data_IF_620929898210
#
_entry.id   IF_620929898210
#
_cell.length_a   1.000
_cell.length_b   1.000
_cell.length_c   1.000
_cell.angle_alpha   90.00
_cell.angle_beta   90.00
_cell.angle_gamma   90.00
#
_symmetry.space_group_name_H-M   'P 1'
#
loop_
_entity.id
_entity.type
_entity.pdbx_description
1 polymer ?
#
# COMPACT_ATOMS: atom_id res chain seq x y z
N UNK A 1 18.25 17.05 46.68
CA UNK A 1 17.65 16.36 46.52
C UNK A 1 17.67 16.14 45.23
N UNK A 2 18.05 14.94 44.53
CA UNK A 2 18.21 15.04 42.87
C UNK A 2 16.89 14.05 42.59
N UNK A 3 15.14 15.09 42.27
CA UNK A 3 14.37 14.46 41.76
C UNK A 3 14.63 13.69 40.18
N UNK A 4 14.87 12.04 40.52
CA UNK A 4 14.42 11.39 39.47
C UNK A 4 12.91 11.34 38.38
N UNK A 5 13.43 12.34 37.48
CA UNK A 5 12.07 12.52 36.43
C UNK A 5 11.71 10.93 36.36
N UNK A 6 10.45 11.08 36.71
CA UNK A 6 9.66 9.69 36.32
C UNK A 6 10.03 9.35 34.21
N UNK A 7 10.62 7.98 34.19
CA UNK A 7 10.29 7.58 32.90
C UNK A 7 9.40 8.21 32.02
N UNK A 8 9.51 9.06 31.04
CA UNK A 8 8.02 9.56 30.28
C UNK A 8 7.53 8.62 29.54
N UNK A 9 6.26 8.04 29.78
CA UNK A 9 5.94 6.74 28.70
C UNK A 9 5.45 6.74 27.55
N UNK A 10 6.26 6.05 26.98
CA UNK A 10 6.57 6.17 25.80
C UNK A 10 5.07 6.02 25.10
N UNK A 11 4.93 6.78 23.97
CA UNK A 11 3.43 6.60 23.00
C UNK A 11 3.63 5.28 22.36
N UNK A 12 2.63 5.12 22.14
CA UNK A 12 2.28 3.61 21.56
C UNK A 12 2.94 3.36 20.15
N UNK A 13 3.22 4.25 19.51
CA UNK A 13 3.69 4.24 18.01
C UNK A 13 5.14 4.49 18.68
N UNK A 14 5.81 4.90 19.59
CA UNK A 14 6.82 4.80 19.77
C UNK A 14 7.83 3.28 20.18
N UNK A 15 6.87 2.72 20.17
CA UNK A 15 6.61 1.32 20.96
C UNK A 15 6.60 0.21 20.25
N UNK A 16 6.04 0.67 18.82
CA UNK A 16 5.63 0.15 17.58
C UNK A 16 6.59 0.19 16.77
N UNK A 17 7.35 1.65 16.29
CA UNK A 17 7.81 1.29 15.20
C UNK A 17 9.27 2.21 15.84
N UNK A 18 10.26 1.29 16.28
CA UNK A 18 11.39 1.72 17.32
C UNK A 18 12.49 3.26 16.48
N UNK A 19 12.81 2.66 15.33
CA UNK A 19 13.64 3.49 14.00
C UNK A 19 12.74 4.92 13.99
N UNK A 20 13.07 6.16 14.86
CA UNK A 20 12.86 7.49 14.58
C UNK A 20 12.31 8.14 13.50
N UNK A 21 13.56 7.86 12.22
CA UNK A 21 13.55 8.37 11.21
C UNK A 21 12.17 7.52 10.28
N UNK A 22 12.27 6.48 10.50
CA UNK A 22 11.22 5.36 9.77
C UNK A 22 9.60 6.50 10.15
N UNK A 23 9.80 6.24 11.57
CA UNK A 23 8.26 6.81 12.31
C UNK A 23 8.18 7.74 11.84
N UNK A 24 9.05 8.44 11.86
CA UNK A 24 8.45 10.26 11.30
C UNK A 24 7.73 10.02 9.65
N UNK A 25 8.55 9.20 8.72
CA UNK A 25 8.14 9.07 7.39
C UNK A 25 6.73 8.56 7.35
N UNK A 26 6.46 7.29 8.07
CA UNK A 26 5.37 6.54 8.26
C UNK A 26 4.51 7.66 8.74
N UNK A 27 4.33 8.51 9.71
CA UNK A 27 3.84 9.16 10.26
C UNK A 27 3.25 10.37 9.33
N UNK A 28 4.10 11.08 8.49
CA UNK A 28 3.88 11.72 7.50
C UNK A 28 3.31 11.27 6.19
N UNK A 29 3.70 10.45 5.87
CA UNK A 29 2.61 9.32 4.35
C UNK A 29 1.31 9.36 4.53
N UNK A 30 1.29 8.62 6.27
CA UNK A 30 -0.10 8.23 6.80
C UNK A 30 -1.35 9.28 6.56
N UNK A 31 -0.13 10.72 7.43
CA UNK A 31 -1.13 11.67 7.54
C UNK A 31 -1.47 12.46 6.20
N UNK A 32 -0.48 12.28 4.63
CA UNK A 32 -0.76 12.13 3.52
C UNK A 32 -2.45 11.65 2.99
N UNK A 33 -1.46 10.23 2.85
CA UNK A 33 -2.89 9.47 2.45
C UNK A 33 -4.04 9.83 3.01
N UNK A 34 -4.03 9.56 4.42
CA UNK A 34 -5.30 10.34 4.84
C UNK A 34 -5.90 11.96 4.30
N UNK A 35 -5.64 12.64 4.60
CA UNK A 35 -5.79 14.15 3.75
C UNK A 35 -6.18 13.53 2.65
N UNK A 36 -5.56 12.97 1.98
CA UNK A 36 -5.90 12.37 0.50
C UNK A 36 -7.29 11.72 0.10
N UNK A 37 -7.81 10.87 0.69
CA UNK A 37 -8.61 10.36 1.61
C UNK A 37 -10.17 11.40 1.21
N UNK A 38 -10.02 12.06 2.77
CA UNK A 38 -10.58 13.21 3.33
C UNK A 38 -10.85 14.09 2.35
N UNK A 39 -9.86 14.64 1.28
CA UNK A 39 -10.14 15.75 -0.04
C UNK A 39 -11.25 14.75 -0.82
N UNK A 40 -10.49 13.66 -1.23
CA UNK A 40 -11.23 12.99 -2.37
C UNK A 40 -13.08 12.68 -2.18
N UNK A 41 -13.04 12.31 -0.96
CA UNK A 41 -14.48 12.20 -0.29
C UNK A 41 -15.23 13.77 -0.08
N UNK A 42 -14.28 14.61 -0.07
CA UNK A 42 -15.31 16.00 -0.07
C UNK A 42 -15.73 16.61 -1.63
N UNK A 43 -14.43 16.96 -2.60
CA UNK A 43 -14.18 16.52 -3.54
C UNK A 43 -15.32 15.99 -4.65
N UNK A 44 -15.53 14.39 -4.78
CA UNK A 44 -15.97 13.87 -5.69
C UNK A 44 -17.36 13.89 -5.52
N UNK A 45 -18.18 14.18 -4.04
CA UNK A 45 -19.75 14.47 -4.51
C UNK A 45 -20.06 16.11 -5.29
N UNK A 46 -19.07 16.93 -4.62
CA UNK A 46 -18.90 18.67 -5.16
C UNK A 46 -18.88 18.27 -6.65
N UNK A 47 -18.29 17.63 -7.29
CA UNK A 47 -18.00 17.15 -8.61
C UNK A 47 -19.09 16.66 -9.69
N UNK A 48 -19.30 15.37 -8.68
CA UNK A 48 -20.67 14.95 -9.60
C UNK A 48 -21.91 16.22 -9.27
N UNK A 49 -21.86 16.59 -8.60
CA UNK A 49 -23.10 17.85 -9.04
C UNK A 49 -22.62 18.91 -10.23
N UNK A 50 -21.57 18.93 -10.19
CA UNK A 50 -21.50 19.92 -11.23
C UNK A 50 -20.90 19.19 -12.98
N UNK A 51 -20.53 17.65 -12.82
CA UNK A 51 -20.53 16.82 -14.25
C UNK A 51 -21.49 15.65 -14.09
N UNK A 52 -22.08 15.22 -15.06
CA UNK A 52 -22.55 13.91 -15.66
C UNK A 52 -22.11 12.65 -14.78
N UNK A 53 -22.30 11.73 -14.62
CA UNK A 53 -21.30 10.55 -13.48
C UNK A 53 -20.94 9.69 -14.47
N UNK A 54 -21.90 10.13 -16.08
CA UNK A 54 -21.14 9.44 -17.33
C UNK A 54 -20.42 9.89 -17.88
N UNK A 55 -19.77 11.28 -18.05
CA UNK A 55 -18.88 11.94 -18.34
C UNK A 55 -17.69 11.46 -19.05
N UNK A 56 -17.20 11.71 -19.80
CA UNK A 56 -15.50 11.31 -20.14
C UNK A 56 -14.76 11.46 -19.34
N UNK A 57 -14.73 12.42 -18.80
CA UNK A 57 -13.29 13.03 -17.42
C UNK A 57 -13.55 11.96 -16.19
N UNK A 58 -15.16 11.94 -15.70
CA UNK A 58 -15.22 11.06 -14.47
C UNK A 58 -14.89 9.53 -14.92
N UNK A 59 -15.32 9.12 -16.29
CA UNK A 59 -14.93 7.62 -16.58
C UNK A 59 -12.66 7.94 -16.57
N UNK A 60 -12.76 8.72 -17.18
CA UNK A 60 -11.02 8.60 -17.44
C UNK A 60 -10.35 8.60 -15.47
N UNK A 61 -11.23 9.70 -14.60
CA UNK A 61 -10.46 9.65 -13.13
C UNK A 61 -10.18 8.39 -12.92
N UNK A 62 -12.06 7.87 -12.78
CA UNK A 62 -12.05 7.08 -12.12
C UNK A 62 -10.73 5.42 -12.45
N UNK A 63 -10.96 5.13 -14.27
CA UNK A 63 -9.90 4.61 -14.66
C UNK A 63 -8.56 4.74 -14.29
N UNK A 64 -8.13 5.86 -14.24
CA UNK A 64 -6.63 6.44 -13.83
C UNK A 64 -6.24 6.37 -12.58
N UNK A 65 -6.82 6.29 -11.46
CA UNK A 65 -7.39 6.31 -10.43
C UNK A 65 -6.87 4.87 -9.87
N UNK A 66 -7.22 3.85 -10.49
CA UNK A 66 -7.34 2.41 -10.51
C UNK A 66 -5.90 1.98 -11.06
N UNK A 67 -5.65 2.41 -11.89
CA UNK A 67 -4.11 2.38 -12.89
C UNK A 67 -3.38 2.67 -11.95
N UNK A 68 -3.59 3.84 -11.53
CA UNK A 68 -2.10 4.31 -10.47
C UNK A 68 -2.07 3.41 -9.09
N UNK A 69 -3.03 3.26 -8.55
CA UNK A 69 -3.27 2.11 -7.45
C UNK A 69 -2.69 0.83 -7.85
N UNK A 70 -2.81 0.12 -8.83
CA UNK A 70 -2.35 -1.22 -9.32
C UNK A 70 -1.12 -0.80 -9.60
N UNK A 71 -0.02 0.06 -10.45
CA UNK A 71 0.88 0.57 -10.31
C UNK A 71 1.71 0.44 -8.98
N UNK A 72 1.22 1.29 -8.02
CA UNK A 72 1.60 1.35 -6.61
C UNK A 72 1.25 0.30 -5.67
N UNK A 73 0.49 -0.70 -5.87
CA UNK A 73 0.35 -1.70 -5.43
C UNK A 73 1.77 -2.75 -5.65
N UNK A 74 1.53 -3.10 -7.49
CA UNK A 74 2.84 -4.07 -8.05
C UNK A 74 4.52 -3.57 -7.03
N UNK A 75 4.30 -2.07 -6.97
CA UNK A 75 5.52 -1.39 -6.97
C UNK A 75 6.09 -1.85 -5.38
N UNK A 76 4.68 -1.69 -4.41
CA UNK A 76 4.64 -2.21 -3.06
C UNK A 76 5.47 -3.92 -3.03
N UNK A 77 4.60 -4.56 -3.73
CA UNK A 77 4.88 -6.03 -3.76
C UNK A 77 6.14 -6.75 -4.24
N UNK A 78 6.63 -5.80 -5.10
CA UNK A 78 8.16 -5.76 -5.79
C UNK A 78 9.28 -6.26 -4.37
N UNK A 79 8.84 -6.00 -2.69
CA UNK A 79 9.79 -6.31 -1.92
C UNK A 79 9.68 -8.23 -2.04
N UNK A 80 9.16 -8.76 -2.25
CA UNK A 80 9.07 -9.57 -2.83
C UNK A 80 10.09 -10.58 -3.80
N UNK A 81 9.47 -10.62 -4.51
CA UNK A 81 10.37 -11.04 -5.69
C UNK A 81 12.18 -10.56 -5.77
N UNK A 82 11.97 -9.42 -5.36
CA UNK A 82 13.62 -8.69 -4.88
C UNK A 82 14.23 -9.74 -4.03
N UNK A 83 13.60 -9.60 -2.49
CA UNK A 83 13.85 -10.33 -1.20
C UNK A 83 14.33 -11.86 -1.79
N UNK A 84 13.65 -12.80 -2.52
CA UNK A 84 13.85 -13.79 -3.41
C UNK A 84 15.33 -13.85 -3.73
N UNK A 85 15.38 -12.88 -4.82
CA UNK A 85 16.35 -12.97 -5.71
C UNK A 85 17.78 -12.88 -4.64
N UNK A 86 17.71 -11.89 -4.08
CA UNK A 86 18.59 -12.03 -3.06
C UNK A 86 19.27 -13.17 -2.16
N UNK A 87 18.62 -14.21 -1.85
CA UNK A 87 18.50 -15.52 -1.42
C UNK A 87 19.03 -16.22 -2.07
N UNK A 88 18.59 -16.04 -3.66
CA UNK A 88 19.28 -17.30 -4.56
C UNK A 88 20.69 -17.16 -4.59
N UNK A 89 20.98 -18.14 -4.80
CA UNK A 89 22.69 -18.30 -4.22
C UNK A 89 23.03 -18.27 -5.65
N UNK A 90 22.81 -19.02 -6.72
CA UNK A 90 23.42 -18.87 -7.93
C UNK A 90 23.72 -17.18 -8.78
N UNK A 91 22.60 -16.17 -8.29
CA UNK A 91 22.80 -15.26 -8.66
C UNK A 91 23.81 -14.11 -8.02
N UNK A 92 24.37 -15.07 -6.98
CA UNK A 92 26.18 -14.29 -6.64
C UNK A 92 27.28 -15.04 -7.40
N UNK A 93 26.98 -15.07 -8.16
CA UNK A 93 28.21 -15.54 -9.38
C UNK A 93 28.15 -14.91 -10.51
N UNK A 94 26.87 -14.48 -10.82
CA UNK A 94 26.55 -13.50 -12.13
C UNK A 94 27.52 -12.39 -12.31
N UNK A 95 28.69 -12.30 -13.09
CA UNK A 95 29.40 -11.40 -13.17
C UNK A 95 29.43 -11.03 -14.86
N UNK A 96 29.31 -10.14 -15.61
CA UNK A 96 29.83 -9.99 -16.61
C UNK A 96 30.49 -8.67 -16.99
N UNK A 97 31.49 -8.94 -16.95
CA UNK A 97 32.47 -7.68 -17.16
C UNK A 97 32.37 -7.07 -16.11
N UNK A 98 32.62 -5.47 -15.65
CA UNK A 98 32.78 -4.89 -14.42
C UNK A 98 31.20 -4.70 -13.46
N UNK A 99 30.07 -5.89 -13.93
CA UNK A 99 28.75 -5.63 -13.67
C UNK A 99 28.73 -6.65 -12.65
N UNK A 100 28.99 -6.66 -11.48
CA UNK A 100 28.34 -7.61 -10.34
C UNK A 100 26.54 -7.60 -10.32
N UNK A 101 25.93 -8.27 -10.42
CA UNK A 101 24.34 -8.82 -10.43
C UNK A 101 23.77 -8.40 -8.72
N UNK A 102 24.75 -8.99 -7.89
CA UNK A 102 24.73 -9.35 -6.28
C UNK A 102 24.63 -7.57 -5.31
N UNK A 103 25.45 -6.32 -6.17
CA UNK A 103 24.91 -5.23 -5.79
C UNK A 103 23.95 -4.22 -6.01
N UNK A 104 23.73 -4.54 -7.49
CA UNK A 104 22.59 -4.06 -8.08
C UNK A 104 21.03 -4.88 -7.11
N UNK A 105 20.67 -5.79 -7.18
CA UNK A 105 19.78 -6.55 -6.45
C UNK A 105 19.78 -5.34 -4.75
N UNK A 106 21.02 -5.80 -4.27
CA UNK A 106 21.28 -5.55 -3.10
C UNK A 106 20.54 -4.20 -2.58
N UNK A 107 21.01 -3.13 -3.70
CA UNK A 107 20.38 -1.95 -3.71
C UNK A 107 18.74 -1.48 -4.22
N UNK A 108 18.64 -2.25 -4.93
CA UNK A 108 16.80 -2.70 -5.37
C UNK A 108 16.37 -3.04 -3.62
N UNK A 109 16.86 -4.05 -3.22
CA UNK A 109 16.25 -4.32 -1.93
C UNK A 109 16.47 -3.37 -0.92
N UNK A 110 17.14 -2.41 -0.88
CA UNK A 110 17.23 -1.38 0.40
C UNK A 110 15.93 -0.55 -0.32
N UNK A 111 16.02 0.31 -1.47
CA UNK A 111 15.05 0.75 -1.93
C UNK A 111 13.59 0.13 -1.48
N UNK A 112 13.55 -0.80 -2.58
CA UNK A 112 12.09 -1.36 -2.32
C UNK A 112 11.43 -1.88 -0.63
N UNK A 113 12.20 -1.99 -0.23
CA UNK A 113 12.25 -1.95 1.53
C UNK A 113 11.78 -0.54 2.31
N UNK A 114 12.78 0.50 1.82
CA UNK A 114 12.21 1.82 2.34
C UNK A 114 11.20 2.66 1.30
N UNK A 115 10.80 2.17 0.46
CA UNK A 115 9.70 2.53 0.00
C UNK A 115 8.44 1.70 0.16
N UNK A 116 8.38 0.55 0.40
CA UNK A 116 7.29 -0.59 0.24
C UNK A 116 6.02 0.12 1.17
N UNK A 117 6.35 0.77 2.37
CA UNK A 117 5.22 0.93 3.28
C UNK A 117 4.57 2.59 3.01
N UNK A 118 5.77 3.74 2.18
CA UNK A 118 5.12 4.86 1.79
C UNK A 118 4.44 4.40 0.40
N UNK A 119 4.58 3.69 -0.43
CA UNK A 119 3.69 3.39 -1.64
C UNK A 119 2.32 2.76 -1.05
N UNK A 120 2.92 1.80 -0.80
CA UNK A 120 1.29 1.33 -0.34
C UNK A 120 0.67 1.81 0.77
N UNK A 121 0.74 2.87 1.14
CA UNK A 121 -0.50 3.93 2.03
C UNK A 121 -0.84 4.85 1.06
N UNK A 122 -0.08 4.86 -0.23
CA UNK A 122 -0.66 6.29 -0.86
C UNK A 122 -1.50 5.45 -1.44
N UNK A 123 -1.42 3.99 -2.05
CA UNK A 123 -2.01 3.43 -2.90
C UNK A 123 -3.14 2.91 -2.48
N UNK A 124 -3.17 2.63 -1.44
CA UNK A 124 -4.08 2.42 -0.18
C UNK A 124 -5.55 3.82 -0.51
N UNK A 125 -5.04 4.76 -0.11
CA UNK A 125 -5.63 5.96 -0.52
C UNK A 125 -6.70 6.20 -1.79
N UNK A 126 -5.61 5.73 -2.55
CA UNK A 126 -5.53 5.97 -4.19
C UNK A 126 -7.48 4.74 -4.62
N UNK A 127 -6.69 3.35 -3.78
CA UNK A 127 -7.78 2.12 -4.46
C UNK A 127 -8.77 2.93 -3.72
N UNK A 128 -9.15 3.50 -1.95
CA UNK A 128 -10.78 3.58 -1.29
C UNK A 128 -11.03 4.50 -1.80
N UNK A 129 -10.52 5.81 -3.04
CA UNK A 129 -10.92 6.59 -3.85
C UNK A 129 -11.75 5.97 -5.33
N UNK A 130 -10.93 5.33 -5.72
CA UNK A 130 -11.70 4.24 -6.33
C UNK A 130 -13.09 4.20 -6.07
N UNK A 131 -12.53 3.06 -5.56
CA UNK A 131 -13.99 2.14 -4.79
C UNK A 131 -15.25 3.23 -4.21
N UNK A 132 -14.80 4.39 -4.02
CA UNK A 132 -15.65 5.41 -3.48
C UNK A 132 -17.02 5.74 -4.52
N UNK A 133 -15.75 6.21 -5.63
CA UNK A 133 -16.40 6.67 -6.93
C UNK A 133 -17.36 5.34 -7.84
N UNK A 134 -16.82 4.37 -7.64
CA UNK A 134 -17.46 3.25 -7.76
C UNK A 134 -19.35 3.43 -7.34
N UNK A 135 -19.12 3.44 -5.96
CA UNK A 135 -20.16 3.23 -5.23
C UNK A 135 -21.19 4.58 -5.17
N UNK A 136 -20.93 5.50 -5.46
CA UNK A 136 -21.68 6.67 -5.99
C UNK A 136 -22.32 6.84 -7.24
N UNK A 137 -21.72 5.62 -8.11
CA UNK A 137 -22.55 5.38 -9.37
C UNK A 137 -23.50 4.81 -9.47
N UNK A 138 -23.38 4.43 -8.68
CA UNK A 138 -24.56 3.10 -7.83
C UNK A 138 -24.17 1.59 -7.66
N UNK A 139 -24.77 1.11 -6.70
CA UNK A 139 -23.84 -0.46 -6.44
C UNK A 139 -24.81 -1.38 -7.26
N UNK A 140 -24.12 -2.29 -7.90
CA UNK A 140 -24.79 -3.17 -8.88
C UNK A 140 -24.58 -4.53 -7.85
N UNK A 141 -24.99 -5.45 -7.78
CA UNK A 141 -24.80 -6.71 -7.32
C UNK A 141 -24.34 -7.24 -8.54
N UNK A 142 -23.31 -7.28 -8.54
CA UNK A 142 -22.55 -8.25 -9.74
C UNK A 142 -20.80 -8.48 -9.65
N UNK A 143 -19.90 -9.08 -10.00
CA UNK A 143 -18.72 -9.89 -9.90
C UNK A 143 -18.04 -8.80 -9.62
N UNK A 144 -18.03 -7.41 -10.33
CA UNK A 144 -16.75 -6.61 -10.08
C UNK A 144 -17.14 -5.79 -8.59
N UNK A 145 -18.36 -5.57 -8.51
CA UNK A 145 -18.82 -4.90 -6.72
C UNK A 145 -18.12 -5.68 -5.80
N UNK A 146 -18.91 -7.34 -6.08
CA UNK A 146 -18.21 -8.26 -5.14
C UNK A 146 -16.95 -8.35 -4.68
N UNK A 147 -16.40 -8.94 -6.37
CA UNK A 147 -14.50 -8.62 -6.49
C UNK A 147 -13.82 -7.79 -5.41
N UNK A 148 -14.31 -6.54 -5.76
CA UNK A 148 -14.05 -5.26 -5.10
C UNK A 148 -14.28 -4.91 -3.72
N UNK A 149 -15.39 -5.55 -3.25
CA UNK A 149 -15.09 -5.25 -2.05
C UNK A 149 -14.66 -6.35 -0.99
N UNK A 150 -14.22 -7.69 -1.08
CA UNK A 150 -13.96 -8.65 -0.79
C UNK A 150 -12.08 -8.26 -0.73
N UNK A 151 -11.57 -7.82 -2.36
CA UNK A 151 -10.66 -7.51 -2.00
C UNK A 151 -10.17 -6.40 -0.89
N UNK A 152 -10.85 -5.27 -1.03
CA UNK A 152 -10.94 -4.45 0.25
C UNK A 152 -10.83 -4.70 1.51
N UNK A 153 -11.96 -5.83 1.73
CA UNK A 153 -12.02 -6.51 3.05
C UNK A 153 -10.22 -6.97 3.43
N UNK A 154 -9.90 -7.75 2.69
CA UNK A 154 -8.46 -8.61 2.42
C UNK A 154 -7.64 -7.52 2.67
N UNK A 155 -7.01 -6.22 1.97
CA UNK A 155 -5.73 -5.36 2.15
C UNK A 155 -6.50 -4.50 3.52
N UNK A 156 -7.66 -4.65 4.10
CA UNK A 156 -8.31 -3.80 5.48
C UNK A 156 -6.93 -5.17 6.78
N UNK A 157 -7.60 -6.18 6.53
CA UNK A 157 -6.73 -7.13 7.32
C UNK A 157 -5.36 -7.14 6.85
N UNK A 158 -4.65 -7.06 5.82
CA UNK A 158 -3.20 -6.83 5.08
C UNK A 158 -2.70 -5.53 5.79
N UNK A 159 -3.01 -4.27 5.92
CA UNK A 159 -2.87 -3.25 6.39
C UNK A 159 -2.63 -3.38 8.34
N UNK A 160 -3.45 -4.01 8.92
CA UNK A 160 -3.34 -4.03 10.27
C UNK A 160 -2.28 -5.42 10.54
N UNK A 161 -1.94 -6.25 9.81
CA UNK A 161 -0.87 -6.86 9.89
C UNK A 161 0.49 -6.58 9.56
N UNK A 162 0.18 -5.22 8.60
CA UNK A 162 1.67 -4.39 8.32
C UNK A 162 2.13 -3.48 9.57
N UNK A 163 0.88 -3.53 10.15
CA UNK A 163 1.56 -2.55 11.92
C UNK A 163 2.27 -3.60 12.93
N UNK A 164 1.44 -4.78 13.12
CA UNK A 164 2.24 -6.03 13.76
C UNK A 164 3.86 -6.48 13.00
N UNK A 165 3.72 -6.11 11.66
CA UNK A 165 5.15 -6.83 11.36
C UNK A 165 6.43 -5.57 11.45
N UNK A 166 6.10 -4.90 12.33
CA UNK A 166 6.77 -4.12 13.03
C UNK A 166 7.81 -4.41 14.15
N UNK A 167 6.43 -5.38 14.79
CA UNK A 167 7.07 -6.06 16.03
C UNK A 167 7.46 -7.50 15.77
N UNK A 168 7.08 -7.87 14.44
CA UNK A 168 7.57 -9.57 14.04
C UNK A 168 6.68 -9.98 14.64
N UNK A 169 4.89 -9.75 15.52
CA UNK A 169 4.07 -10.52 15.94
C UNK A 169 2.57 -11.07 14.93
N UNK A 170 3.32 -10.69 13.34
CA UNK A 170 2.32 -11.13 12.39
C UNK A 170 2.15 -12.19 12.37
N UNK A 171 3.22 -13.47 12.49
CA UNK A 171 3.28 -14.73 12.56
C UNK A 171 3.22 -15.43 11.24
N UNK A 172 3.92 -14.58 10.30
CA UNK A 172 3.72 -14.74 8.38
C UNK A 172 2.50 -14.24 7.81
N UNK A 173 1.11 -14.04 8.72
CA UNK A 173 0.18 -13.80 8.30
C UNK A 173 0.22 -12.33 6.91
N UNK A 174 0.97 -11.63 7.24
CA UNK A 174 1.02 -10.32 6.30
C UNK A 174 1.50 -10.87 4.93
N UNK A 175 2.18 -11.77 4.97
CA UNK A 175 2.29 -12.28 3.52
C UNK A 175 1.62 -13.24 2.91
N UNK A 176 0.92 -13.89 3.70
CA UNK A 176 -0.56 -14.85 3.30
C UNK A 176 -1.39 -14.04 2.85
N UNK A 177 -2.02 -12.41 3.86
CA UNK A 177 -3.09 -11.41 3.13
C UNK A 177 -2.17 -11.06 1.97
N UNK A 178 -1.09 -10.74 1.66
CA UNK A 178 -0.07 -10.09 0.67
C UNK A 178 -0.76 -10.86 -0.52
N UNK A 179 -0.62 -11.91 -0.49
CA UNK A 179 -0.84 -13.01 -1.70
C UNK A 179 -2.35 -13.29 -2.32
N UNK A 180 -3.28 -13.23 -0.69
CA UNK A 180 -4.11 -13.35 -1.29
C UNK A 180 -4.85 -12.51 -1.90
N UNK A 181 -4.34 -11.19 -1.28
CA UNK A 181 -4.95 -9.37 -2.17
C UNK A 181 -4.65 -9.54 -3.68
N UNK A 182 -2.95 -9.99 -3.52
CA UNK A 182 -2.89 -9.86 -4.89
C UNK A 182 -3.50 -10.78 -5.57
N UNK A 183 -3.37 -12.10 -5.52
CA UNK A 183 -4.69 -12.65 -6.32
C UNK A 183 -5.90 -11.98 -6.50
N UNK A 184 -6.68 -11.78 -5.59
CA UNK A 184 -8.10 -11.34 -5.87
C UNK A 184 -7.82 -9.78 -6.10
N UNK A 185 -6.88 -8.85 -6.02
CA UNK A 185 -6.73 -7.86 -7.27
C UNK A 185 -6.28 -8.03 -8.23
N UNK A 186 -5.66 -9.25 -8.81
CA UNK A 186 -5.57 -9.37 -10.44
C UNK A 186 -7.01 -9.80 -10.81
N UNK A 187 -7.51 -10.58 -10.23
CA UNK A 187 -8.97 -10.95 -10.87
C UNK A 187 -9.85 -9.46 -11.00
N UNK A 188 -9.82 -9.10 -9.90
CA UNK A 188 -10.43 -7.58 -9.91
C UNK A 188 -10.40 -6.80 -11.03
N UNK A 189 -8.99 -6.21 -11.13
CA UNK A 189 -8.39 -5.77 -11.89
C UNK A 189 -8.38 -6.58 -13.86
N UNK A 190 -9.06 -7.73 -14.19
CA UNK A 190 -9.26 -8.23 -15.48
C UNK A 190 -10.65 -8.20 -15.42
N UNK A 191 -11.56 -8.47 -14.49
CA UNK A 191 -12.92 -8.01 -15.01
C UNK A 191 -13.48 -7.12 -14.34
N UNK A 192 -12.83 -5.98 -14.38
CA UNK A 192 -13.46 -4.45 -14.08
C UNK A 192 -12.93 -3.45 -15.18
#
# INVERSE_FOLDING_TARGET
MNSAKSPAKKSWLQTLIKNKSERKKVIFIFTISFLLVVAGLIYIPIYKHSLPLDSKIYEGNFKELGSIARIGFFAALAIYPIFLLLKWKPLSHIKKGNFELKPLIQFLAKYVRQWHVPIALISTALIILHGYMALIKGFQANFTYFSGIIKMAVLACLLVMGVKRYKRTDKKWHLKFAISFLILFMIHATFS
#
